data_IF_250684591227
#
_entry.id   IF_250684591227
#
_cell.length_a   1.000
_cell.length_b   1.000
_cell.length_c   1.000
_cell.angle_alpha   90.00
_cell.angle_beta   90.00
_cell.angle_gamma   90.00
#
_symmetry.space_group_name_H-M   'P 1'
#
loop_
_entity.id
_entity.type
_entity.pdbx_description
1 polymer ?
#
# COMPACT_ATOMS: atom_id res chain seq x y z
N UNK A 1 -5.77 11.81 17.04
CA UNK A 1 -6.80 12.30 15.45
C UNK A 1 -6.12 11.67 14.67
N UNK A 2 -7.08 10.67 14.07
CA UNK A 2 -7.07 10.00 13.12
C UNK A 2 -6.70 10.45 11.93
N UNK A 3 -5.65 10.11 11.15
CA UNK A 3 -5.25 10.92 9.78
C UNK A 3 -6.72 10.81 8.54
N UNK A 4 -7.04 11.67 8.14
CA UNK A 4 -7.57 10.78 6.94
C UNK A 4 -6.67 10.13 5.81
N UNK A 5 -7.32 9.09 6.00
CA UNK A 5 -6.58 8.10 4.92
C UNK A 5 -6.55 8.80 3.58
N UNK A 6 -7.84 9.39 3.13
CA UNK A 6 -7.32 10.20 1.48
C UNK A 6 -6.30 11.05 1.82
N UNK A 7 -6.15 11.88 3.23
CA UNK A 7 -5.06 12.96 2.96
C UNK A 7 -3.74 12.26 2.69
N UNK A 8 -3.20 11.25 3.63
CA UNK A 8 -2.62 9.74 3.38
C UNK A 8 -2.11 9.60 2.12
N UNK A 9 -2.88 9.41 1.58
CA UNK A 9 -2.83 8.68 0.19
C UNK A 9 -2.38 9.82 -0.66
N UNK A 10 -2.95 10.93 -1.39
CA UNK A 10 -2.69 12.39 -1.67
C UNK A 10 -1.16 12.91 -1.38
N UNK A 11 -0.47 12.46 0.22
CA UNK A 11 0.55 12.87 0.32
C UNK A 11 1.89 11.90 -0.66
N UNK A 12 1.10 10.64 -0.37
CA UNK A 12 2.20 9.49 -1.06
C UNK A 12 1.98 9.36 -2.18
N UNK A 13 1.22 10.00 -3.24
CA UNK A 13 1.03 10.45 -4.68
C UNK A 13 2.21 11.63 -4.94
N UNK A 14 1.88 12.13 -4.40
CA UNK A 14 3.08 13.82 -4.10
C UNK A 14 4.43 13.58 -4.17
N UNK A 15 4.62 12.70 -3.24
CA UNK A 15 5.86 12.15 -3.04
C UNK A 15 6.40 11.58 -4.22
N UNK A 16 5.42 10.33 -4.63
CA UNK A 16 6.13 9.62 -5.41
C UNK A 16 6.68 10.43 -7.06
N UNK A 17 5.77 11.37 -6.87
CA UNK A 17 5.99 12.03 -8.33
C UNK A 17 6.94 13.03 -8.03
N UNK A 18 7.54 13.66 -6.97
CA UNK A 18 8.71 14.22 -6.95
C UNK A 18 9.82 13.04 -6.65
N UNK A 19 9.57 12.17 -6.11
CA UNK A 19 10.92 11.13 -6.33
C UNK A 19 11.11 10.71 -7.96
N UNK A 20 10.06 10.72 -8.66
CA UNK A 20 10.04 10.38 -10.26
C UNK A 20 10.68 11.34 -11.50
N UNK A 21 10.56 12.94 -10.52
CA UNK A 21 11.02 14.15 -11.05
C UNK A 21 13.05 14.43 -10.46
N UNK A 22 13.19 13.44 -9.29
CA UNK A 22 14.49 14.06 -9.04
C UNK A 22 15.39 12.59 -9.12
N UNK A 23 15.16 11.31 -9.94
CA UNK A 23 15.37 10.21 -9.78
C UNK A 23 14.92 9.62 -11.08
N UNK A 24 15.43 9.61 -12.39
CA UNK A 24 14.85 9.07 -13.56
C UNK A 24 14.58 7.60 -13.19
N UNK A 25 15.56 6.59 -12.83
CA UNK A 25 15.85 5.50 -12.39
C UNK A 25 15.09 4.93 -11.71
N UNK A 26 14.33 6.47 -11.08
CA UNK A 26 13.05 5.64 -9.93
C UNK A 26 11.12 5.49 -10.74
N UNK A 27 11.68 6.86 -11.95
CA UNK A 27 10.09 6.54 -12.27
C UNK A 27 9.32 5.94 -12.57
N UNK A 28 9.94 4.48 -13.21
CA UNK A 28 8.74 3.22 -12.82
C UNK A 28 8.09 2.88 -11.58
N UNK A 29 9.12 2.79 -10.59
CA UNK A 29 8.49 2.37 -9.32
C UNK A 29 7.61 3.67 -8.93
N UNK A 30 7.81 4.76 -8.63
CA UNK A 30 7.56 5.70 -8.50
C UNK A 30 6.25 5.87 -9.31
N UNK A 31 6.27 5.75 -10.31
CA UNK A 31 4.47 5.69 -10.89
C UNK A 31 3.80 4.73 -10.93
N UNK A 32 3.74 3.17 -10.40
CA UNK A 32 3.62 2.56 -9.93
C UNK A 32 3.02 2.44 -8.56
N UNK A 33 3.67 3.59 -7.40
CA UNK A 33 3.28 3.73 -6.30
C UNK A 33 2.26 4.74 -5.85
N UNK A 34 2.15 5.51 -7.42
CA UNK A 34 1.32 6.70 -7.75
C UNK A 34 -0.22 5.88 -8.21
N UNK A 35 -0.03 5.40 -8.68
CA UNK A 35 -1.00 3.94 -9.03
C UNK A 35 -1.74 3.39 -7.94
N UNK A 36 -0.72 2.49 -7.39
CA UNK A 36 -1.33 1.81 -5.94
C UNK A 36 -2.50 2.62 -4.84
N UNK A 37 -1.41 3.61 -4.97
CA UNK A 37 -2.44 5.10 -4.23
C UNK A 37 -3.45 5.41 -4.59
N UNK A 38 -3.95 5.41 -5.71
CA UNK A 38 -5.01 5.93 -6.45
C UNK A 38 -5.95 4.76 -6.24
N UNK A 39 -5.77 3.69 -6.39
CA UNK A 39 -6.45 2.35 -6.90
C UNK A 39 -7.18 2.16 -5.39
N UNK A 40 -6.18 1.89 -4.18
CA UNK A 40 -6.59 2.39 -2.43
C UNK A 40 -7.62 3.36 -2.21
N UNK A 41 -7.68 4.19 -3.05
CA UNK A 41 -8.46 5.44 -3.08
C UNK A 41 -9.89 5.43 -4.21
N UNK A 42 -10.04 4.71 -4.92
CA UNK A 42 -11.18 4.45 -6.04
C UNK A 42 -11.94 3.65 -5.77
N UNK A 43 -11.37 2.76 -4.47
CA UNK A 43 -12.87 2.12 -4.11
C UNK A 43 -12.41 1.69 -2.74
N UNK A 44 -13.74 0.70 -1.81
CA UNK A 44 -13.37 0.14 -0.47
C UNK A 44 -12.64 -1.09 -1.46
N UNK A 45 -11.43 -0.68 -0.60
CA UNK A 45 -10.55 -1.99 -0.49
C UNK A 45 -11.23 -2.89 -0.14
N UNK A 46 -11.26 -3.57 -1.56
CA UNK A 46 -11.60 -5.14 -0.84
C UNK A 46 -10.39 -6.38 -0.35
N UNK A 47 -10.37 -6.31 1.27
CA UNK A 47 -9.62 -6.68 1.97
C UNK A 47 -9.61 -7.96 2.05
N UNK A 48 -10.74 -8.69 1.53
CA UNK A 48 -10.67 -10.50 0.86
C UNK A 48 -9.74 -10.37 0.13
N UNK A 49 -9.43 -9.73 -1.31
CA UNK A 49 -8.68 -9.52 -2.09
C UNK A 49 -7.63 -9.00 -1.94
N UNK A 50 -6.92 -8.41 -0.96
CA UNK A 50 -5.57 -7.77 -0.60
C UNK A 50 -5.53 -8.92 0.19
N UNK A 51 -5.74 -9.46 0.98
CA UNK A 51 -5.51 -10.59 1.58
C UNK A 51 -5.35 -12.33 1.13
N UNK A 52 -5.91 -12.66 -0.03
CA UNK A 52 -5.78 -13.53 -0.80
C UNK A 52 -4.60 -12.80 -2.23
N UNK A 53 -4.72 -12.06 -2.58
CA UNK A 53 -3.15 -11.81 -3.02
C UNK A 53 -2.43 -11.87 -2.28
N UNK A 54 -1.76 -11.46 -1.17
CA UNK A 54 -0.91 -11.71 0.02
C UNK A 54 -0.46 -13.23 0.56
N UNK A 55 -1.95 -13.80 0.16
CA UNK A 55 -1.57 -15.43 0.57
C UNK A 55 -1.17 -16.08 -0.21
N UNK A 56 -1.45 -15.88 -1.73
CA UNK A 56 -1.10 -16.53 -2.78
C UNK A 56 0.44 -16.52 -3.07
N UNK A 57 0.46 -15.01 -3.15
CA UNK A 57 2.40 -14.37 -3.13
C UNK A 57 3.42 -15.51 -2.15
N UNK A 58 2.51 -15.56 -0.92
CA UNK A 58 3.14 -15.95 0.26
C UNK A 58 3.30 -17.72 0.31
N UNK A 59 2.48 -18.32 -0.57
CA UNK A 59 2.63 -19.53 -0.77
C UNK A 59 3.51 -19.96 -2.10
N UNK A 60 4.05 -19.28 -2.52
CA UNK A 60 5.06 -19.32 -4.10
C UNK A 60 6.18 -18.71 -3.66
N UNK A 61 6.74 -17.95 -2.30
CA UNK A 61 7.80 -17.61 -2.38
C UNK A 61 7.96 -17.41 -0.43
N UNK A 62 9.20 -17.81 -0.12
CA UNK A 62 10.27 -18.76 1.52
C UNK A 62 10.04 -17.10 1.99
N UNK A 63 8.72 -16.21 1.77
CA UNK A 63 8.69 -15.08 3.31
C UNK A 63 8.54 -15.75 4.39
N UNK A 64 8.93 -16.52 4.96
CA UNK A 64 9.27 -16.93 6.54
C UNK A 64 9.41 -15.81 7.41
N UNK A 65 9.69 -14.35 7.32
CA UNK A 65 9.40 -13.37 7.64
C UNK A 65 8.91 -13.15 8.53
N UNK A 66 8.34 -12.91 9.89
CA UNK A 66 7.33 -13.04 10.76
C UNK A 66 6.78 -11.45 10.98
N UNK A 67 7.76 -10.87 10.28
CA UNK A 67 7.95 -9.30 9.80
C UNK A 67 6.68 -8.74 9.07
N UNK A 68 6.53 -9.59 7.75
CA UNK A 68 5.91 -9.70 6.73
C UNK A 68 4.07 -10.47 7.29
N UNK A 69 4.07 -10.95 8.05
CA UNK A 69 2.05 -11.50 9.19
C UNK A 69 2.04 -10.15 10.03
N UNK A 70 3.36 -9.33 10.77
CA UNK A 70 3.18 -8.51 11.75
C UNK A 70 2.43 -7.17 11.06
N UNK A 71 3.29 -7.12 9.60
CA UNK A 71 3.08 -5.88 8.67
C UNK A 71 1.66 -5.78 8.25
N UNK A 72 1.02 -7.28 7.76
CA UNK A 72 -0.14 -7.41 7.19
C UNK A 72 -1.02 -7.10 8.39
N UNK A 73 -1.04 -7.43 9.28
CA UNK A 73 -1.82 -7.28 10.68
C UNK A 73 -2.28 -6.36 11.16
N UNK A 74 -0.74 -5.64 10.95
CA UNK A 74 -1.20 -3.79 11.39
C UNK A 74 -2.11 -2.98 10.41
N UNK A 75 -1.17 -3.68 9.17
CA UNK A 75 -2.72 -2.89 8.26
C UNK A 75 -3.93 -3.08 8.55
N UNK A 76 -4.01 -4.45 8.00
CA UNK A 76 -5.94 -4.66 8.63
C UNK A 76 -6.38 -4.46 9.65
N UNK A 77 -5.47 -4.04 11.23
CA UNK A 77 -5.72 -3.73 11.87
C UNK A 77 -6.28 -2.07 11.76
N UNK A 78 -5.25 -1.29 10.92
CA UNK A 78 -5.20 0.00 10.99
C UNK A 78 -6.58 0.60 10.10
N UNK A 79 -6.74 -0.24 8.80
CA UNK A 79 -8.08 0.08 8.61
C UNK A 79 -9.32 -0.56 9.06
N UNK A 80 -9.06 -1.32 10.00
CA UNK A 80 -10.19 -1.69 11.49
C UNK A 80 -11.39 -0.61 12.19
N UNK A 81 -9.88 0.34 12.39
CA UNK A 81 -9.90 1.15 13.47
C UNK A 81 -10.73 2.71 12.90
N UNK A 82 -10.88 2.78 11.61
CA UNK A 82 -11.80 4.04 10.81
C UNK A 82 -13.37 3.72 11.27
N UNK A 83 -13.39 5.54 11.67
CA UNK A 83 -15.53 5.30 11.90
C UNK A 83 -15.64 5.10 10.97
#
# INVERSE_FOLDING_TARGET
MASDPDAVLGTIVELAMDIARQCPDCADSASRIAALAGELRAGPVDRGAVQDVLEAEMDEGDLSDMRVRSTAASVVKAARDEP
#
